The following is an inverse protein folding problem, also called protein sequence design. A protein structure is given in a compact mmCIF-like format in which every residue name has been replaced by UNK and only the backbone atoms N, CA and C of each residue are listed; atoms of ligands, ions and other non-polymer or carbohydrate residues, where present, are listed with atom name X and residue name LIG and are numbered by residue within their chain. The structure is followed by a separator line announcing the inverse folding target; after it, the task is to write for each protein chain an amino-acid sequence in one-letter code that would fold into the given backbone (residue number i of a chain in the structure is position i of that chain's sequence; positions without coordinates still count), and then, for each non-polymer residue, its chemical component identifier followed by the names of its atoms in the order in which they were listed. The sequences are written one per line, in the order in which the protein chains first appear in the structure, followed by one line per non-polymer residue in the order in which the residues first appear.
data_IF_147046259217
#
_entry.id   IF_147046259217
#
_cell.length_a   1.000
_cell.length_b   1.000
_cell.length_c   1.000
_cell.angle_alpha   90.00
_cell.angle_beta   90.00
_cell.angle_gamma   90.00
#
_symmetry.space_group_name_H-M   'P 1'
#
loop_
_entity.id
_entity.type
_entity.pdbx_description
1 polymer ?
#
# COMPACT_ATOMS: atom_id res chain seq x y z
N UNK A 1 59.56 59.08 27.83
CA UNK A 1 58.16 58.41 28.16
C UNK A 1 57.50 57.49 26.87
N UNK A 2 57.72 58.41 25.40
CA UNK A 2 56.95 57.46 24.43
C UNK A 2 57.51 56.00 24.12
N UNK A 3 58.51 55.81 24.10
CA UNK A 3 59.00 54.22 23.52
C UNK A 3 58.11 53.03 25.06
N UNK A 4 58.67 53.26 26.09
CA UNK A 4 58.48 52.42 27.18
C UNK A 4 56.47 52.12 27.17
N UNK A 5 55.89 53.21 26.50
CA UNK A 5 54.07 52.93 26.34
C UNK A 5 54.35 52.12 25.46
N UNK A 6 55.01 52.82 24.20
CA UNK A 6 54.71 51.30 22.96
C UNK A 6 55.33 49.61 23.26
N UNK A 7 56.13 49.84 23.75
CA UNK A 7 56.66 48.51 24.15
C UNK A 7 55.78 47.79 25.35
N UNK A 8 55.51 48.11 26.34
CA UNK A 8 54.09 47.64 27.40
C UNK A 8 52.60 47.40 26.02
N UNK A 9 52.37 48.01 25.44
CA UNK A 9 51.48 47.87 24.65
C UNK A 9 51.60 46.53 23.89
N UNK A 10 52.74 46.77 22.96
CA UNK A 10 53.22 45.59 22.32
C UNK A 10 53.29 44.07 23.38
N UNK A 11 53.43 44.19 24.29
CA UNK A 11 53.73 43.05 25.12
C UNK A 11 52.27 42.88 25.80
N UNK A 12 51.57 43.55 25.81
CA UNK A 12 49.84 43.29 26.44
C UNK A 12 49.16 42.71 25.18
N UNK A 13 49.40 43.28 23.81
CA UNK A 13 48.77 43.06 22.76
C UNK A 13 49.58 40.92 22.17
N UNK A 14 50.72 41.02 22.46
CA UNK A 14 51.14 39.23 22.21
C UNK A 14 50.55 38.19 23.43
N UNK A 15 50.47 39.04 25.22
CA UNK A 15 50.10 38.03 25.49
C UNK A 15 48.12 37.69 25.41
N UNK A 16 47.70 38.79 25.30
CA UNK A 16 46.15 38.69 24.85
C UNK A 16 45.71 37.98 23.71
N UNK A 17 46.60 37.86 22.82
CA UNK A 17 46.40 36.95 21.31
C UNK A 17 46.97 35.60 21.49
N UNK A 18 48.73 35.55 22.77
CA UNK A 18 48.51 33.87 22.69
C UNK A 18 47.14 33.14 23.61
N UNK A 19 46.82 34.20 24.42
CA UNK A 19 45.54 33.47 25.50
C UNK A 19 44.38 33.15 25.15
N UNK A 20 44.01 34.16 23.69
CA UNK A 20 43.13 33.71 23.11
C UNK A 20 42.87 32.68 22.08
N UNK A 21 44.25 32.53 21.49
CA UNK A 21 44.84 31.40 20.69
C UNK A 21 44.85 29.84 21.87
N UNK A 22 45.43 30.15 22.67
CA UNK A 22 45.02 28.93 23.64
C UNK A 22 43.44 28.58 23.88
N UNK A 23 42.39 29.55 24.34
CA UNK A 23 41.31 29.27 24.17
C UNK A 23 40.29 28.69 23.18
N UNK A 24 40.71 29.37 22.12
CA UNK A 24 40.57 28.82 20.91
C UNK A 24 40.67 27.60 20.57
N UNK A 25 42.11 27.17 20.82
CA UNK A 25 42.54 25.63 20.72
C UNK A 25 42.14 24.66 21.58
N UNK A 26 41.71 25.13 23.31
CA UNK A 26 40.61 24.09 24.30
C UNK A 26 39.42 24.04 23.46
N UNK A 27 39.08 24.86 23.37
CA UNK A 27 37.38 24.87 22.07
C UNK A 27 37.92 23.81 21.21
N UNK A 28 38.81 24.02 20.50
CA UNK A 28 38.35 22.97 19.20
C UNK A 28 38.69 21.38 19.70
N UNK A 29 39.54 21.29 20.75
CA UNK A 29 39.64 20.10 21.32
C UNK A 29 38.84 19.35 22.06
N UNK A 30 38.09 20.21 22.64
CA UNK A 30 36.61 19.55 23.51
C UNK A 30 35.85 19.08 22.16
N UNK A 31 35.44 20.20 20.78
CA UNK A 31 35.28 19.75 19.52
C UNK A 31 35.53 18.57 18.89
N UNK A 32 36.48 17.95 18.64
CA UNK A 32 36.81 17.21 18.34
C UNK A 32 36.78 16.00 19.05
N UNK A 33 37.01 15.64 20.35
CA UNK A 33 36.94 14.19 21.50
C UNK A 33 35.63 14.17 21.40
N UNK A 34 34.80 15.40 21.16
CA UNK A 34 33.17 14.83 20.93
C UNK A 34 32.49 14.24 19.40
N UNK A 35 33.59 14.69 18.52
CA UNK A 35 33.03 13.69 17.20
C UNK A 35 33.89 12.30 17.12
N UNK A 36 35.23 11.89 18.02
CA UNK A 36 35.58 10.95 18.55
C UNK A 36 34.67 9.85 19.02
N UNK A 37 34.04 10.30 19.99
CA UNK A 37 33.17 9.49 20.94
C UNK A 37 31.84 9.12 20.02
N UNK A 38 31.47 9.98 18.90
CA UNK A 38 30.44 9.63 18.07
C UNK A 38 30.26 9.04 16.85
N UNK A 39 31.81 8.65 16.70
CA UNK A 39 32.42 7.45 15.48
C UNK A 39 32.27 6.26 15.63
N UNK A 40 31.74 5.76 17.21
CA UNK A 40 31.64 4.40 16.87
C UNK A 40 30.22 3.88 16.16
N UNK A 41 30.29 2.90 15.13
CA UNK A 41 29.28 2.07 14.52
C UNK A 41 28.04 1.69 15.27
N UNK A 42 27.04 2.64 15.57
CA UNK A 42 26.04 1.79 15.69
C UNK A 42 25.23 0.99 15.19
N UNK A 43 25.66 0.49 14.41
CA UNK A 43 24.62 -0.43 13.38
C UNK A 43 24.26 -1.37 14.38
N UNK A 44 23.12 -0.57 15.39
CA UNK A 44 21.86 -1.21 15.98
C UNK A 44 20.69 -0.93 14.98
N UNK A 45 20.81 -2.00 13.88
CA UNK A 45 19.39 -2.57 13.20
C UNK A 45 18.66 -2.88 14.11
N UNK A 46 17.44 -1.83 13.96
CA UNK A 46 16.01 -2.15 14.47
C UNK A 46 15.71 -3.44 14.41
N UNK A 47 15.90 -4.19 15.09
CA UNK A 47 15.64 -5.80 15.29
C UNK A 47 14.24 -6.16 15.86
N UNK A 48 13.24 -5.80 15.48
CA UNK A 48 11.75 -5.62 16.07
C UNK A 48 11.74 -7.27 16.21
N UNK A 49 11.19 -7.96 17.49
CA UNK A 49 11.23 -9.17 17.92
C UNK A 49 9.63 -9.38 17.90
N UNK A 50 8.99 -10.12 17.22
CA UNK A 50 7.66 -11.30 17.68
C UNK A 50 7.87 -12.12 18.61
N UNK A 51 7.21 -12.53 19.76
CA UNK A 51 6.52 -13.16 20.24
C UNK A 51 4.96 -13.63 20.16
N UNK A 52 4.83 -14.17 19.20
CA UNK A 52 3.51 -14.84 19.06
C UNK A 52 3.12 -16.05 19.60
N UNK A 53 1.63 -16.20 20.27
CA UNK A 53 1.68 -17.57 20.55
C UNK A 53 1.50 -18.36 20.45
N UNK A 54 2.47 -19.04 20.13
CA UNK A 54 2.48 -20.78 19.53
C UNK A 54 4.15 -21.08 19.55
N UNK A 55 4.65 -22.14 20.17
CA UNK A 55 5.71 -22.80 20.44
C UNK A 55 7.05 -22.69 19.32
N UNK A 56 7.24 -21.11 19.12
CA UNK A 56 8.22 -20.99 18.34
C UNK A 56 9.62 -20.40 19.06
N UNK A 57 10.14 -21.26 19.53
CA UNK A 57 11.98 -20.95 20.40
C UNK A 57 12.61 -20.09 19.88
N UNK A 58 12.22 -19.39 18.87
CA UNK A 58 13.09 -18.55 17.72
C UNK A 58 12.41 -17.51 17.65
N UNK A 59 12.68 -16.12 18.24
CA UNK A 59 11.67 -14.90 17.75
C UNK A 59 11.78 -14.37 16.03
N UNK A 60 10.79 -14.04 15.22
CA UNK A 60 10.67 -14.01 14.20
C UNK A 60 11.33 -12.35 14.01
N UNK A 61 12.19 -12.41 13.22
CA UNK A 61 13.12 -11.00 13.01
C UNK A 61 12.63 -10.82 11.88
N UNK A 62 12.50 -9.17 11.78
CA UNK A 62 12.04 -8.34 10.69
C UNK A 62 12.58 -7.17 10.39
N UNK A 63 13.05 -6.37 9.32
CA UNK A 63 13.86 -5.35 9.29
C UNK A 63 13.62 -4.43 7.46
N UNK A 64 13.75 -3.39 7.06
CA UNK A 64 13.33 -2.66 5.95
C UNK A 64 14.36 -3.34 4.75
N UNK A 65 15.27 -4.35 4.93
CA UNK A 65 16.02 -5.12 3.76
C UNK A 65 15.19 -6.08 3.82
N UNK A 66 14.13 -6.87 4.38
CA UNK A 66 13.82 -7.84 3.56
C UNK A 66 12.61 -7.54 2.83
N UNK A 67 12.81 -9.15 1.60
CA UNK A 67 12.15 -9.60 0.24
C UNK A 67 10.87 -9.07 0.78
N UNK A 68 9.98 -7.53 0.67
CA UNK A 68 9.16 -7.38 0.54
C UNK A 68 8.16 -7.41 -0.59
N UNK A 69 6.96 -8.21 -0.85
CA UNK A 69 5.72 -8.06 -2.04
C UNK A 69 4.85 -7.02 -1.68
N UNK A 70 5.23 -6.07 -2.73
CA UNK A 70 3.86 -5.08 -2.95
C UNK A 70 2.62 -5.44 -3.60
N UNK A 71 1.37 -5.48 -3.92
CA UNK A 71 0.90 -5.99 -4.95
C UNK A 71 -0.37 -4.87 -4.94
N UNK A 72 -0.73 -4.24 -6.24
CA UNK A 72 -1.53 -3.07 -6.67
C UNK A 72 -1.81 -2.92 -7.84
N UNK A 73 -2.46 -2.26 -7.96
CA UNK A 73 -2.99 -1.54 -9.13
C UNK A 73 -4.67 -0.76 -8.90
N UNK A 74 -5.25 -0.40 -9.99
CA UNK A 74 -6.71 0.19 -9.59
C UNK A 74 -7.67 -1.08 -9.22
N UNK A 75 -8.30 -1.00 -7.79
CA UNK A 75 -9.08 -1.67 -7.46
C UNK A 75 -10.18 -2.35 -8.47
N UNK A 76 -10.60 -3.87 -8.35
CA UNK A 76 -11.52 -4.01 -9.60
C UNK A 76 -10.62 -4.89 -10.56
N UNK A 77 -8.94 -4.85 -10.54
CA UNK A 77 -8.05 -5.21 -11.73
C UNK A 77 -7.79 -6.42 -11.57
N UNK A 78 -8.10 -7.45 -10.39
CA UNK A 78 -7.76 -8.55 -9.94
C UNK A 78 -7.00 -8.93 -8.68
N UNK A 79 -6.38 -7.32 -8.26
CA UNK A 79 -5.54 -7.82 -6.87
C UNK A 79 -5.90 -8.96 -6.17
N UNK A 80 -7.30 -8.84 -5.55
CA UNK A 80 -7.19 -10.12 -4.69
C UNK A 80 -6.86 -11.43 -5.02
N UNK A 81 -7.23 -11.50 -6.52
CA UNK A 81 -6.79 -12.89 -7.00
C UNK A 81 -5.33 -13.03 -7.07
N UNK A 82 -4.86 -12.01 -7.13
CA UNK A 82 -3.22 -12.10 -7.49
C UNK A 82 -2.05 -12.63 -6.13
N UNK A 83 -2.75 -11.88 -5.16
CA UNK A 83 -2.44 -12.40 -3.58
C UNK A 83 -3.13 -13.54 -3.08
N UNK A 84 -4.19 -13.69 -3.21
CA UNK A 84 -4.84 -14.88 -2.96
C UNK A 84 -3.93 -16.53 -3.60
N UNK A 85 -3.51 -16.43 -4.84
CA UNK A 85 -2.80 -17.00 -5.58
C UNK A 85 -1.66 -17.05 -4.56
N UNK A 86 -1.00 -16.06 -4.59
CA UNK A 86 0.71 -16.11 -3.68
C UNK A 86 0.59 -16.59 -2.32
N UNK A 87 -0.48 -16.12 -1.77
CA UNK A 87 -1.14 -16.88 0.27
C UNK A 87 -1.13 -18.48 -0.45
N UNK A 88 -1.75 -18.70 -0.87
CA UNK A 88 -1.79 -20.30 -1.54
C UNK A 88 -0.21 -21.12 -1.89
N UNK A 89 0.74 -20.13 -1.76
CA UNK A 89 1.98 -20.60 -1.73
C UNK A 89 2.75 -21.10 -0.35
N UNK A 90 3.20 -22.25 -0.30
CA UNK A 90 3.51 -22.26 1.69
C UNK A 90 4.38 -21.30 1.91
N UNK A 91 5.64 -20.88 1.26
CA UNK A 91 6.34 -19.81 2.11
C UNK A 91 5.96 -18.56 1.68
N UNK A 92 4.44 -17.80 1.71
CA UNK A 92 4.35 -16.68 0.68
C UNK A 92 3.45 -15.98 1.88
N UNK A 93 3.10 -15.48 2.51
CA UNK A 93 1.89 -14.54 3.28
C UNK A 93 1.59 -13.46 2.72
N UNK A 94 0.19 -13.11 2.22
CA UNK A 94 -0.05 -11.30 2.00
C UNK A 94 -1.17 -11.34 2.95
N UNK A 95 -1.97 -12.35 3.04
CA UNK A 95 -3.33 -11.91 3.51
C UNK A 95 -4.62 -10.33 3.11
N UNK A 96 -5.11 -10.22 4.12
CA UNK A 96 -6.37 -9.09 3.60
C UNK A 96 -5.83 -7.47 3.54
N UNK A 97 -6.68 -6.79 2.68
CA UNK A 97 -6.79 -5.27 2.13
C UNK A 97 -6.41 -4.62 3.80
N UNK A 98 -4.95 -4.22 4.22
CA UNK A 98 -4.79 -3.42 5.16
C UNK A 98 -5.71 -2.07 5.53
N UNK A 99 -5.79 -1.37 4.62
CA UNK A 99 -6.12 -0.05 4.35
C UNK A 99 -5.45 1.06 5.04
N UNK A 100 -4.67 1.18 6.07
CA UNK A 100 -3.93 1.83 6.92
C UNK A 100 -3.21 2.46 6.00
N UNK A 101 -2.26 1.12 5.34
CA UNK A 101 -1.11 1.85 4.55
C UNK A 101 -1.00 2.55 3.34
N UNK A 102 -1.91 2.35 2.48
CA UNK A 102 -2.32 3.55 1.64
C UNK A 102 -2.68 5.00 2.09
N UNK A 103 -3.20 5.05 3.64
CA UNK A 103 -3.97 6.11 3.58
C UNK A 103 -2.44 6.73 4.41
N UNK A 104 -1.51 5.95 5.21
CA UNK A 104 -0.38 7.22 5.60
C UNK A 104 0.32 7.39 4.59
N UNK A 105 0.69 6.15 3.59
CA UNK A 105 1.00 6.88 1.87
C UNK A 105 0.91 8.26 1.57
N UNK A 106 -0.67 8.12 1.53
CA UNK A 106 -0.98 9.50 1.20
C UNK A 106 -0.57 10.98 2.20
N UNK A 107 -0.99 10.38 3.01
CA UNK A 107 -0.46 11.62 4.30
C UNK A 107 1.26 12.02 3.84
N UNK A 108 1.63 10.98 4.25
CA UNK A 108 3.11 11.49 3.60
C UNK A 108 3.72 12.36 2.49
N UNK A 109 2.90 11.39 1.38
CA UNK A 109 2.87 12.21 -0.01
C UNK A 109 2.22 14.03 0.08
N UNK A 110 1.50 14.18 0.70
CA UNK A 110 0.75 15.36 1.23
C UNK A 110 1.86 16.30 1.99
N UNK A 111 2.66 15.82 2.76
CA UNK A 111 3.15 16.61 3.55
C UNK A 111 4.62 16.89 2.69
N UNK A 112 5.23 15.85 1.91
CA UNK A 112 6.32 16.01 1.15
C UNK A 112 5.75 16.99 -0.49
N UNK A 113 4.70 16.88 -0.48
CA UNK A 113 4.15 18.08 -1.70
C UNK A 113 3.84 19.46 -1.39
N UNK A 114 4.04 19.59 -0.18
CA UNK A 114 3.85 21.38 0.03
C UNK A 114 5.04 21.80 0.48
N UNK A 115 5.82 22.83 -0.29
CA UNK A 115 6.64 23.03 0.10
C UNK A 115 6.78 23.94 1.60
N UNK A 116 5.78 24.70 1.41
CA UNK A 116 5.48 25.04 3.15
C UNK A 116 5.65 24.52 3.98
N UNK A 117 4.60 23.02 4.55
CA UNK A 117 4.85 22.15 5.16
C UNK A 117 6.06 21.43 5.22
N UNK A 118 6.64 20.84 4.10
CA UNK A 118 8.13 20.40 4.54
C UNK A 118 8.96 21.36 5.23
N UNK A 119 9.67 22.58 4.81
CA UNK A 119 10.00 23.53 5.38
C UNK A 119 9.97 24.19 7.24
N UNK A 120 8.72 23.74 7.25
CA UNK A 120 8.04 23.97 8.78
C UNK A 120 8.28 22.50 9.71
N UNK A 121 8.37 20.86 8.88
CA UNK A 121 8.78 19.69 9.50
C UNK A 121 10.45 20.25 9.10
N UNK A 122 11.62 20.28 8.07
CA UNK A 122 12.83 20.39 8.09
C UNK A 122 13.58 21.36 9.60
N UNK A 123 12.69 22.49 9.86
CA UNK A 123 12.69 23.69 10.69
C UNK A 123 12.21 23.28 12.13
N UNK A 124 11.68 21.39 12.40
CA UNK A 124 11.34 21.13 13.26
C UNK A 124 12.09 19.55 14.03
N UNK A 125 12.82 19.42 13.21
CA UNK A 125 13.72 18.32 12.71
C UNK A 125 13.05 16.94 12.71
N UNK A 126 12.26 17.22 11.57
CA UNK A 126 11.31 15.83 11.12
C UNK A 126 12.12 15.87 9.92
N UNK A 127 13.09 15.76 9.56
CA UNK A 127 13.51 15.37 8.07
C UNK A 127 13.06 14.04 7.27
N UNK A 128 13.36 14.26 6.60
CA UNK A 128 13.09 13.09 5.33
C UNK A 128 13.83 11.78 6.11
N UNK A 129 14.85 11.85 6.71
CA UNK A 129 15.18 10.50 7.53
C UNK A 129 14.33 10.08 8.65
N UNK A 130 13.93 11.27 9.13
CA UNK A 130 13.03 10.71 10.60
C UNK A 130 11.69 10.58 9.83
N UNK A 131 11.51 10.88 8.57
CA UNK A 131 10.14 10.40 8.02
C UNK A 131 10.32 8.81 7.39
N UNK A 132 11.20 9.15 6.84
CA UNK A 132 11.46 7.52 6.10
C UNK A 132 11.59 6.34 7.43
N UNK A 133 12.30 6.76 8.25
CA UNK A 133 12.57 5.72 9.17
C UNK A 133 10.94 5.77 10.08
N UNK A 134 10.40 6.25 10.65
CA UNK A 134 8.98 5.88 11.12
C UNK A 134 8.08 5.17 10.29
N UNK A 135 8.04 5.88 8.89
CA UNK A 135 7.03 5.03 7.59
C UNK A 135 7.92 3.61 7.47
N UNK A 136 9.29 3.55 7.25
CA UNK A 136 9.36 1.86 7.68
C UNK A 136 8.97 0.80 8.52
N UNK A 137 8.72 1.62 10.01
CA UNK A 137 8.93 1.49 11.51
C UNK A 137 7.53 0.33 11.56
N UNK A 138 6.35 2.18 10.99
CA UNK A 138 4.73 1.98 11.07
C UNK A 138 4.58 0.77 9.86
N UNK A 139 5.12 0.61 8.71
CA UNK A 139 4.12 -0.42 7.78
C UNK A 139 5.04 -1.43 8.08
N UNK A 140 5.79 -2.00 8.25
CA UNK A 140 6.29 -3.07 9.05
C UNK A 140 5.83 -3.98 9.99
N UNK A 141 5.53 -3.01 11.06
CA UNK A 141 4.49 -3.70 12.22
C UNK A 141 3.15 -3.49 11.72
N UNK A 142 2.68 -3.24 10.84
CA UNK A 142 1.63 -3.46 10.09
C UNK A 142 2.12 -4.64 9.37
N UNK A 143 2.46 -4.68 8.24
CA UNK A 143 3.02 -6.09 7.55
C UNK A 143 2.69 -7.31 8.06
N UNK A 144 3.88 -6.62 9.30
CA UNK A 144 4.21 -8.08 9.92
C UNK A 144 3.48 -8.97 10.47
N UNK A 145 3.00 -7.90 11.44
CA UNK A 145 2.08 -8.52 12.27
C UNK A 145 0.08 -8.75 12.24
N UNK A 146 -0.14 -8.17 10.94
CA UNK A 146 -2.11 -8.43 11.09
C UNK A 146 -1.92 -9.73 9.91
N UNK A 147 -1.47 -10.92 10.13
CA UNK A 147 -1.39 -12.26 9.83
C UNK A 147 -0.10 -12.85 10.15
N UNK A 148 -0.35 -14.25 10.07
CA UNK A 148 0.80 -15.57 10.29
C UNK A 148 1.97 -15.41 9.65
N UNK A 149 3.15 -15.61 10.48
CA UNK A 149 4.61 -15.05 9.74
C UNK A 149 4.62 -16.55 8.61
N UNK A 150 5.46 -15.67 7.96
CA UNK A 150 6.24 -16.26 6.53
C UNK A 150 7.61 -15.88 5.93
N UNK A 151 8.27 -16.72 4.81
CA UNK A 151 9.86 -16.48 4.68
C UNK A 151 9.19 -15.47 3.58
N UNK A 152 8.50 -14.85 3.06
CA UNK A 152 7.93 -13.77 1.81
C UNK A 152 6.75 -13.45 2.46
N UNK A 153 6.53 -12.11 3.01
CA UNK A 153 5.98 -11.27 3.48
C UNK A 153 5.95 -10.31 2.12
N UNK A 154 3.87 -10.34 1.75
CA UNK A 154 3.35 -9.47 0.88
C UNK A 154 2.24 -8.53 1.88
N UNK A 155 2.00 -7.54 0.50
CA UNK A 155 0.84 -6.87 1.47
C UNK A 155 0.01 -6.16 -0.14
N UNK A 156 -1.28 -6.75 -0.07
CA UNK A 156 -1.90 -5.79 -1.26
C UNK A 156 -2.82 -5.14 -0.79
N UNK A 157 -2.67 -3.54 -0.89
CA UNK A 157 -3.51 -2.38 -1.02
C UNK A 157 -3.29 -1.93 -2.63
N UNK A 158 -4.38 -1.75 -2.80
CA UNK A 158 -4.80 -1.25 -4.43
C UNK A 158 -3.85 -0.11 -4.46
N UNK A 159 -3.98 1.13 -3.76
CA UNK A 159 -3.33 2.47 -4.31
C UNK A 159 -2.08 2.42 -3.24
N UNK A 160 -1.72 1.19 -2.64
CA UNK A 160 -0.10 1.64 -2.32
C UNK A 160 0.47 1.98 -3.35
N UNK A 161 0.39 1.47 -4.46
CA UNK A 161 1.25 1.68 -5.74
C UNK A 161 1.36 3.28 -6.04
N UNK A 162 0.61 3.54 -5.91
CA UNK A 162 0.76 5.61 -6.45
C UNK A 162 1.56 5.79 -5.02
N UNK A 163 2.69 5.16 -4.57
CA UNK A 163 3.85 5.63 -3.95
C UNK A 163 4.69 4.04 -4.07
N UNK A 164 4.77 3.68 -4.93
CA UNK A 164 5.34 2.76 -5.62
C UNK A 164 6.75 2.99 -5.40
N UNK A 165 7.38 4.13 -5.95
CA UNK A 165 8.59 4.37 -5.97
C UNK A 165 9.45 4.76 -4.85
N UNK A 166 8.66 5.81 -4.13
CA UNK A 166 8.93 5.56 -2.19
C UNK A 166 9.11 4.74 -1.82
N UNK A 167 8.06 3.26 -2.01
CA UNK A 167 8.20 2.45 -1.18
C UNK A 167 9.67 1.44 -1.65
N UNK A 168 9.84 1.50 -3.06
CA UNK A 168 11.06 1.55 -3.44
C UNK A 168 12.38 1.75 -3.03
N UNK A 169 12.45 3.20 -2.20
CA UNK A 169 12.97 3.87 -1.81
C UNK A 169 13.51 3.34 -0.01
N UNK A 170 12.66 2.97 0.50
CA UNK A 170 12.14 2.99 1.75
C UNK A 170 12.38 1.31 2.15
N UNK A 171 12.31 0.17 1.43
CA UNK A 171 12.28 -0.61 1.50
C UNK A 171 13.04 -1.14 0.07
N UNK A 172 14.83 -1.46 0.02
CA UNK A 172 15.49 -1.32 -0.87
C UNK A 172 15.07 -3.26 -2.08
N UNK A 173 15.29 -3.93 -1.10
CA UNK A 173 14.86 -5.29 -1.35
C UNK A 173 13.39 -5.68 -1.84
N UNK A 174 12.79 -4.77 -1.91
CA UNK A 174 10.90 -5.26 -2.55
C UNK A 174 10.75 -4.96 -3.47
N UNK A 175 9.90 -6.20 -4.01
CA UNK A 175 9.38 -6.45 -5.23
C UNK A 175 8.20 -5.86 -5.52
N UNK A 176 7.52 -5.24 -6.78
CA UNK A 176 6.45 -4.77 -7.07
C UNK A 176 5.45 -5.24 -8.21
N UNK A 177 4.05 -5.57 -8.17
CA UNK A 177 3.23 -6.63 -8.79
C UNK A 177 2.54 -5.63 -8.85
N UNK A 178 2.06 -4.65 -10.32
CA UNK A 178 1.37 -4.01 -10.98
C UNK A 178 0.24 -4.81 -11.51
N UNK A 179 -1.06 -4.85 -11.04
CA UNK A 179 -1.91 -5.64 -11.63
C UNK A 179 -2.70 -4.61 -12.72
N UNK A 180 -3.31 -4.80 -13.97
CA UNK A 180 -3.60 -4.42 -15.24
C UNK A 180 -4.79 -5.11 -15.92
N UNK A 181 -5.39 -4.09 -15.53
CA UNK A 181 -7.15 -4.68 -16.35
C UNK A 181 -7.21 -3.77 -17.37
N UNK A 182 -7.90 -4.00 -18.36
CA UNK A 182 -8.95 -3.51 -19.35
C UNK A 182 -9.83 -2.10 -18.62
N UNK A 183 -9.53 -0.91 -18.45
CA UNK A 183 -10.16 0.27 -17.86
C UNK A 183 -11.73 0.33 -17.94
N UNK A 184 -11.85 -0.53 -18.72
CA UNK A 184 -13.57 -0.79 -19.44
C UNK A 184 -14.56 -1.85 -18.39
N UNK A 185 -13.21 -3.26 -18.08
CA UNK A 185 -14.11 -4.39 -17.27
C UNK A 185 -13.57 -3.26 -15.95
N UNK A 186 -12.46 -2.91 -15.67
CA UNK A 186 -11.96 -2.40 -14.04
C UNK A 186 -13.41 -1.44 -13.60
N UNK A 187 -14.28 -0.65 -14.59
CA UNK A 187 -14.78 1.07 -14.44
C UNK A 187 -16.42 0.16 -14.63
N UNK A 188 -16.78 -0.77 -14.96
CA UNK A 188 -17.87 -1.85 -15.33
C UNK A 188 -17.76 -2.73 -13.88
N UNK A 189 -17.48 -2.96 -13.37
CA UNK A 189 -17.02 -4.07 -12.09
C UNK A 189 -17.09 -2.68 -10.92
N UNK A 190 -16.73 -1.98 -10.60
CA UNK A 190 -16.46 -0.67 -9.13
C UNK A 190 -18.08 -0.40 -9.71
N UNK A 191 -18.70 -0.37 -10.37
CA UNK A 191 -20.09 0.82 -10.73
C UNK A 191 -21.09 -0.23 -10.84
N UNK A 192 -21.46 -1.94 -11.09
CA UNK A 192 -22.03 -2.61 -10.73
C UNK A 192 -22.17 -3.50 -9.93
N UNK A 193 -21.05 -3.69 -9.32
CA UNK A 193 -20.90 -4.03 -7.70
C UNK A 193 -21.17 -2.54 -6.91
N UNK A 194 -21.17 -1.90 -7.21
CA UNK A 194 -21.37 -0.40 -6.23
C UNK A 194 -20.09 -0.40 -5.26
N UNK A 195 -18.90 -0.49 -5.92
CA UNK A 195 -17.18 -0.61 -4.93
C UNK A 195 -16.91 0.79 -4.87
N UNK A 196 -16.94 1.62 -3.49
CA UNK A 196 -16.91 2.92 -3.52
C UNK A 196 -15.67 3.03 -3.31
N UNK A 197 -14.75 4.04 -4.26
CA UNK A 197 -13.67 4.91 -4.67
C UNK A 197 -13.14 5.87 -4.00
N UNK A 198 -12.77 6.73 -2.96
CA UNK A 198 -12.72 7.99 -2.49
C UNK A 198 -12.43 9.23 -3.86
N UNK A 199 -13.45 10.14 -4.13
CA UNK A 199 -12.81 10.46 -5.42
C UNK A 199 -13.81 10.28 -6.37
N UNK A 200 -14.30 8.97 -6.95
CA UNK A 200 -14.76 8.33 -7.85
C UNK A 200 -16.99 8.25 -8.30
N UNK A 201 -17.21 8.81 -8.77
CA UNK A 201 -18.61 9.38 -9.25
C UNK A 201 -19.09 7.67 -9.58
N UNK A 202 -19.75 7.00 -8.95
CA UNK A 202 -19.60 5.84 -9.28
C UNK A 202 -20.96 5.81 -9.87
N UNK A 203 -21.97 7.00 -10.26
CA UNK A 203 -23.20 7.40 -11.28
C UNK A 203 -22.54 7.74 -12.77
N UNK A 204 -21.34 7.92 -12.95
CA UNK A 204 -20.79 7.88 -14.28
C UNK A 204 -19.43 7.00 -14.95
N UNK A 205 -19.66 6.98 -15.67
CA UNK A 205 -19.01 6.28 -16.58
C UNK A 205 -17.52 7.01 -17.35
N UNK A 206 -17.44 7.60 -17.75
CA UNK A 206 -16.86 9.07 -17.91
C UNK A 206 -15.80 9.01 -16.95
N UNK A 207 -16.28 9.66 -15.67
CA UNK A 207 -15.74 10.00 -14.47
C UNK A 207 -14.88 8.88 -13.86
N UNK A 208 -15.61 7.73 -14.20
CA UNK A 208 -14.65 6.62 -13.44
C UNK A 208 -13.61 6.12 -14.32
N UNK A 209 -13.82 6.36 -15.50
CA UNK A 209 -12.64 5.69 -16.72
C UNK A 209 -11.58 6.86 -16.51
N UNK A 210 -12.26 8.10 -16.71
CA UNK A 210 -11.16 9.43 -16.40
C UNK A 210 -10.36 9.12 -15.12
N UNK A 211 -10.75 8.94 -14.21
CA UNK A 211 -10.22 8.54 -12.69
C UNK A 211 -9.42 7.14 -12.58
N UNK A 212 -10.06 6.15 -13.63
CA UNK A 212 -9.14 4.84 -13.55
C UNK A 212 -7.87 5.27 -14.46
N UNK A 213 -7.54 6.27 -15.61
CA UNK A 213 -6.47 6.53 -16.47
C UNK A 213 -5.58 6.96 -16.03
N UNK A 214 -5.99 8.23 -14.63
CA UNK A 214 -4.98 8.90 -13.90
C UNK A 214 -4.04 7.85 -12.66
N UNK A 215 -4.84 7.16 -12.25
CA UNK A 215 -4.35 6.73 -11.30
C UNK A 215 -3.40 5.24 -11.90
N UNK A 216 -3.97 4.63 -13.20
CA UNK A 216 -3.01 3.75 -13.74
C UNK A 216 -2.04 4.04 -14.19
N UNK A 217 -2.09 5.55 -15.06
CA UNK A 217 -0.61 6.40 -15.12
C UNK A 217 0.12 6.47 -14.37
N UNK A 218 -0.45 7.20 -13.45
CA UNK A 218 1.16 7.51 -12.55
C UNK A 218 1.21 6.06 -11.60
N UNK A 219 0.72 4.83 -11.43
CA UNK A 219 0.95 3.64 -10.98
C UNK A 219 1.87 2.93 -11.97
N UNK A 220 1.72 3.15 -13.64
CA UNK A 220 2.50 2.34 -14.65
C UNK A 220 3.69 3.00 -14.65
N UNK A 221 4.13 4.57 -14.65
CA UNK A 221 4.49 5.61 -14.73
C UNK A 221 6.31 4.93 -13.66
N UNK A 222 5.45 5.08 -12.16
CA UNK A 222 5.97 4.49 -11.35
C UNK A 222 6.92 3.17 -11.42
N UNK A 223 6.39 1.96 -12.23
CA UNK A 223 6.53 1.09 -12.54
C UNK A 223 7.19 0.86 -13.21
N UNK A 224 7.63 1.80 -14.54
CA UNK A 224 8.69 1.73 -15.41
C UNK A 224 9.51 2.00 -14.86
N UNK A 225 9.93 3.31 -13.55
CA UNK A 225 10.81 4.06 -12.73
C UNK A 225 11.31 2.87 -12.30
N UNK A 226 10.64 1.69 -11.52
CA UNK A 226 11.48 1.01 -10.63
C UNK A 226 12.06 -0.46 -11.38
N UNK A 227 12.11 0.31 -12.84
CA UNK A 227 12.53 -1.27 -13.75
C UNK A 227 12.65 -2.47 -13.41
N UNK A 228 13.47 -3.33 -12.85
CA UNK A 228 13.16 -4.72 -12.34
C UNK A 228 12.74 -5.02 -10.95
N UNK A 229 12.74 -3.90 -10.04
CA UNK A 229 12.18 -4.10 -9.19
C UNK A 229 10.27 -3.87 -9.35
N UNK A 230 9.59 -3.89 -10.23
CA UNK A 230 8.04 -3.84 -10.76
C UNK A 230 7.79 -4.62 -12.23
N UNK A 231 6.93 -5.52 -11.88
CA UNK A 231 6.39 -6.84 -12.73
C UNK A 231 5.11 -6.07 -12.96
N UNK A 232 4.91 -5.65 -14.37
CA UNK A 232 3.13 -5.34 -14.95
C UNK A 232 2.98 -6.59 -15.10
N UNK A 233 1.10 -6.99 -14.66
CA UNK A 233 0.99 -7.97 -15.08
C UNK A 233 -0.57 -7.89 -15.54
N UNK A 234 -1.04 -8.27 -16.47
CA UNK A 234 -2.31 -7.93 -17.07
C UNK A 234 -3.07 -9.31 -16.70
N UNK A 235 -4.33 -8.57 -16.20
CA UNK A 235 -5.45 -9.56 -15.31
C UNK A 235 -5.88 -10.91 -16.57
N UNK A 236 -5.82 -10.70 -17.65
CA UNK A 236 -6.53 -11.03 -18.70
C UNK A 236 -5.58 -11.98 -19.13
N UNK A 237 -4.36 -11.96 -19.14
CA UNK A 237 -3.32 -12.81 -19.15
C UNK A 237 -3.11 -13.80 -18.29
N UNK A 238 -3.11 -13.58 -16.63
CA UNK A 238 -3.00 -14.12 -15.75
C UNK A 238 -4.58 -15.31 -15.73
N UNK A 239 -5.44 -15.09 -15.82
CA UNK A 239 -6.90 -15.51 -15.87
C UNK A 239 -6.56 -16.41 -17.48
N UNK A 240 -6.24 -16.52 -18.46
CA UNK A 240 -6.24 -17.36 -19.79
C UNK A 240 -5.23 -18.17 -19.64
N UNK A 241 -3.76 -17.77 -18.80
CA UNK A 241 -2.69 -18.32 -19.02
C UNK A 241 -2.11 -18.77 -17.48
N UNK A 242 -2.89 -19.15 -16.20
CA UNK A 242 -2.18 -18.75 -15.17
C UNK A 242 -0.89 -19.48 -14.86
N UNK A 243 -0.94 -20.71 -15.16
CA UNK A 243 0.42 -21.41 -14.89
C UNK A 243 1.65 -20.58 -15.37
N UNK A 244 1.88 -20.06 -16.91
CA UNK A 244 2.83 -19.33 -17.41
C UNK A 244 2.78 -17.72 -16.61
N UNK A 245 2.33 -17.48 -16.50
CA UNK A 245 2.32 -16.08 -15.55
C UNK A 245 3.01 -16.10 -14.21
N UNK A 246 2.31 -17.27 -13.48
CA UNK A 246 2.96 -17.56 -11.94
C UNK A 246 4.20 -17.92 -11.85
N UNK A 247 4.86 -19.00 -12.92
CA UNK A 247 6.22 -19.01 -13.23
C UNK A 247 6.61 -18.18 -13.91
N UNK A 248 6.32 -17.16 -14.17
CA UNK A 248 6.94 -15.79 -14.35
C UNK A 248 7.09 -14.95 -13.44
N UNK A 249 5.86 -14.71 -12.34
CA UNK A 249 6.00 -14.26 -11.15
C UNK A 249 7.02 -14.58 -10.31
N UNK A 250 6.89 -16.02 -10.28
CA UNK A 250 7.40 -16.13 -9.00
C UNK A 250 9.13 -16.69 -9.86
N UNK A 251 9.71 -16.60 -10.32
CA UNK A 251 10.37 -16.26 -11.16
C UNK A 251 11.14 -14.85 -11.18
N UNK A 252 10.15 -14.26 -11.21
CA UNK A 252 10.24 -12.51 -11.25
C UNK A 252 10.82 -12.02 -9.92
N UNK A 253 10.21 -13.17 -8.61
CA UNK A 253 10.52 -12.81 -7.38
C UNK A 253 11.44 -13.28 -6.39
N UNK A 254 12.01 -14.73 -7.27
CA UNK A 254 12.79 -15.46 -6.96
C UNK A 254 12.82 -16.10 -5.66
N UNK A 255 11.11 -16.71 -6.10
CA UNK A 255 10.57 -17.80 -5.32
C UNK A 255 10.07 -19.37 -5.67
N UNK A 256 10.76 -20.23 -5.01
CA UNK A 256 11.32 -21.37 -5.83
C UNK A 256 9.04 -21.65 -6.58
N UNK A 257 8.88 -22.45 -7.69
CA UNK A 257 7.86 -22.85 -8.14
C UNK A 257 6.60 -24.11 -7.14
N UNK A 258 5.92 -23.85 -6.29
CA UNK A 258 5.02 -24.61 -6.29
C UNK A 258 3.86 -24.47 -6.69
N UNK A 259 2.73 -25.78 -7.06
CA UNK A 259 1.57 -26.40 -7.84
C UNK A 259 0.33 -25.41 -7.07
N UNK A 260 0.59 -25.06 -5.65
CA UNK A 260 -0.31 -24.74 -5.45
C UNK A 260 -1.12 -23.62 -5.56
N UNK A 261 0.00 -22.72 -6.23
CA UNK A 261 -0.42 -21.34 -6.63
C UNK A 261 -1.84 -21.41 -7.35
N UNK A 262 -1.77 -22.42 -8.05
CA UNK A 262 -2.69 -23.10 -9.49
C UNK A 262 -4.22 -23.56 -8.49
N UNK A 263 -4.17 -23.59 -7.00
CA UNK A 263 -5.16 -24.47 -6.57
C UNK A 263 -5.51 -23.12 -5.36
N UNK A 264 -5.46 -22.07 -5.45
CA UNK A 264 -5.75 -21.36 -4.09
C UNK A 264 -7.47 -21.50 -3.55
N UNK A 265 -8.09 -21.80 -4.46
CA UNK A 265 -9.30 -22.19 -3.62
C UNK A 265 -9.73 -23.46 -2.80
N UNK A 266 -8.32 -24.28 -2.97
CA UNK A 266 -8.30 -25.60 -2.33
C UNK A 266 -7.77 -24.92 -0.74
N UNK A 267 -7.08 -23.99 -0.72
CA UNK A 267 -6.89 -23.16 0.34
C UNK A 267 -6.95 -22.48 1.42
N UNK A 268 -7.99 -22.18 0.65
CA UNK A 268 -8.91 -20.51 1.40
C UNK A 268 -9.12 -21.63 3.31
N UNK A 269 -8.49 -20.06 4.00
CA UNK A 269 -9.30 -20.27 5.82
C UNK A 269 -8.12 -21.82 6.53
N UNK A 270 -7.27 -22.45 5.48
CA UNK A 270 -6.44 -23.46 6.20
C UNK A 270 -5.10 -22.31 6.65
N UNK A 271 -4.53 -23.25 7.00
CA UNK A 271 -2.98 -23.11 8.16
C UNK A 271 -2.00 -22.91 6.26
N UNK A 272 -1.30 -21.46 6.69
CA UNK A 272 -0.46 -21.35 5.76
C UNK A 272 -0.90 -21.15 4.45
N UNK A 273 -2.56 -21.34 3.96
CA UNK A 273 -2.97 -20.98 3.33
C UNK A 273 -3.95 -19.35 2.88
N UNK A 274 -5.31 -19.03 2.39
CA UNK A 274 -5.64 -18.38 1.74
C UNK A 274 -6.50 -17.46 3.14
N UNK A 275 -6.20 -15.94 3.65
CA UNK A 275 -7.06 -15.84 4.60
C UNK A 275 -7.84 -14.77 3.64
N UNK A 276 -9.02 -14.90 4.12
CA UNK A 276 -10.22 -13.80 3.24
C UNK A 276 -10.86 -13.01 3.95
N UNK A 277 -10.69 -11.50 4.52
CA UNK A 277 -11.71 -11.01 5.29
C UNK A 277 -13.33 -11.04 4.50
N UNK A 278 -14.60 -11.04 5.35
CA UNK A 278 -15.76 -11.22 5.00
C UNK A 278 -16.90 -9.99 4.77
N UNK A 279 -15.89 -8.95 4.17
CA UNK A 279 -16.43 -7.86 4.11
C UNK A 279 -15.66 -7.03 2.73
N UNK A 280 -14.37 -7.57 2.30
CA UNK A 280 -13.91 -7.55 1.33
C UNK A 280 -14.99 -7.55 0.16
N UNK A 281 -14.94 -6.78 -1.12
CA UNK A 281 -15.87 -6.99 -2.27
C UNK A 281 -15.30 -7.93 -3.51
N UNK A 282 -14.48 -8.74 -3.08
CA UNK A 282 -13.66 -9.33 -3.92
C UNK A 282 -13.71 -10.81 -3.22
N UNK A 283 -14.44 -11.27 -2.61
CA UNK A 283 -14.51 -12.05 -1.58
C UNK A 283 -15.09 -13.51 -2.16
N UNK A 284 -16.17 -13.12 -2.58
CA UNK A 284 -17.39 -14.18 -3.22
C UNK A 284 -16.72 -14.75 -4.25
N UNK A 285 -15.93 -13.94 -5.35
CA UNK A 285 -14.99 -13.88 -6.19
C UNK A 285 -13.80 -15.14 -6.32
N UNK A 286 -13.14 -14.93 -5.33
CA UNK A 286 -12.05 -15.45 -5.03
C UNK A 286 -12.04 -16.58 -4.32
N UNK A 287 -12.81 -17.27 -3.66
CA UNK A 287 -13.73 -18.17 -3.34
C UNK A 287 -13.56 -19.18 -4.80
N UNK A 288 -13.77 -18.99 -5.58
CA UNK A 288 -13.65 -19.62 -7.30
C UNK A 288 -12.60 -20.00 -7.64
N UNK A 289 -12.09 -20.89 -8.10
CA UNK A 289 -10.82 -21.60 -9.06
C UNK A 289 -10.86 -20.37 -10.36
N UNK A 290 -9.83 -19.97 -10.78
CA UNK A 290 -8.77 -19.19 -11.72
C UNK A 290 -10.71 -19.31 -13.15
N UNK A 291 -11.34 -18.35 -13.31
CA UNK A 291 -11.97 -18.69 -14.20
C UNK A 291 -12.19 -17.29 -15.29
N UNK A 292 -12.49 -17.73 -16.71
CA UNK A 292 -12.71 -16.53 -17.36
C UNK A 292 -13.90 -15.98 -17.43
N UNK A 293 -15.42 -16.01 -16.53
CA UNK A 293 -16.72 -15.51 -16.72
C UNK A 293 -16.02 -13.79 -16.68
N UNK A 294 -15.30 -13.18 -16.03
CA UNK A 294 -15.50 -11.87 -16.06
C UNK A 294 -14.47 -11.22 -16.77
N UNK A 295 -13.86 -11.34 -18.19
CA UNK A 295 -13.00 -11.40 -19.13
C UNK A 295 -14.03 -10.17 -19.70
N UNK A 296 -14.92 -10.21 -20.42
CA UNK A 296 -15.90 -9.27 -21.56
C UNK A 296 -17.56 -8.91 -20.43
N UNK A 297 -17.16 -9.50 -19.18
CA UNK A 297 -18.97 -8.88 -18.93
C UNK A 297 -19.65 -7.35 -18.82
N UNK A 298 -18.28 -6.18 -19.06
CA UNK A 298 -18.20 -5.55 -19.56
C UNK A 298 -19.54 -4.79 -20.70
N UNK A 299 -18.78 -5.29 -21.75
CA UNK A 299 -19.75 -4.91 -23.07
C UNK A 299 -21.01 -4.75 -22.91
N UNK A 300 -21.27 -3.92 -23.86
CA UNK A 300 -22.69 -3.25 -24.01
C UNK A 300 -23.12 -2.82 -22.81
N UNK A 301 -22.13 -2.61 -21.94
CA UNK A 301 -22.76 -1.87 -20.27
C UNK A 301 -22.36 -0.02 -20.58
N UNK A 302 -21.55 0.14 -21.03
CA UNK A 302 -21.06 1.66 -21.28
C UNK A 302 -21.53 2.80 -22.50
N UNK A 303 -22.29 3.46 -21.45
CA UNK A 303 -22.58 4.29 -22.37
C UNK A 303 -22.38 4.62 -23.79
N UNK A 304 -23.11 5.01 -25.27
CA UNK A 304 -22.46 5.14 -26.70
C UNK A 304 -21.78 6.41 -26.69
N UNK A 305 -21.47 7.53 -25.98
CA UNK A 305 -21.00 8.58 -26.15
C UNK A 305 -19.90 8.45 -25.48
N UNK A 306 -19.36 7.89 -24.37
CA UNK A 306 -18.40 7.37 -23.71
C UNK A 306 -17.46 6.80 -24.06
N UNK A 307 -18.17 5.46 -25.36
CA UNK A 307 -17.35 4.31 -26.05
C UNK A 307 -16.81 5.39 -27.10
N UNK A 308 -17.41 6.17 -27.84
CA UNK A 308 -16.82 6.78 -29.23
C UNK A 308 -16.30 7.56 -28.63
N UNK A 309 -16.15 8.44 -26.99
CA UNK A 309 -14.95 9.14 -26.46
C UNK A 309 -13.83 8.41 -26.25
N UNK A 310 -13.97 6.88 -25.78
CA UNK A 310 -13.07 6.23 -25.44
C UNK A 310 -11.70 6.24 -25.66
N UNK A 311 -11.01 6.71 -26.75
CA UNK A 311 -9.44 7.02 -26.76
C UNK A 311 -9.07 8.33 -26.06
N UNK A 312 -9.64 9.35 -26.27
CA UNK A 312 -9.44 10.39 -25.33
C UNK A 312 -10.13 10.47 -23.93
N UNK A 313 -11.17 9.96 -23.16
CA UNK A 313 -10.91 9.10 -21.93
C UNK A 313 -9.91 8.59 -21.36
N UNK A 314 -9.65 7.72 -21.81
CA UNK A 314 -8.61 6.70 -21.36
C UNK A 314 -7.70 6.32 -22.57
N UNK A 315 -6.67 7.43 -22.50
CA UNK A 315 -5.39 7.06 -23.55
C UNK A 315 -4.29 5.70 -23.14
N UNK A 316 -4.61 5.80 -21.47
CA UNK A 316 -3.45 4.62 -21.02
C UNK A 316 -4.28 2.83 -21.89
N UNK A 317 -5.34 3.17 -22.02
CA UNK A 317 -5.89 1.74 -22.89
C UNK A 317 -5.20 1.40 -24.16
N UNK A 318 -4.73 2.35 -24.86
CA UNK A 318 -3.98 2.15 -25.90
C UNK A 318 -2.53 1.44 -25.76
N UNK A 319 -1.95 2.72 -24.11
CA UNK A 319 -0.74 2.73 -24.22
C UNK A 319 -0.02 1.21 -23.42
N UNK A 320 -1.47 0.63 -22.75
CA UNK A 320 -1.02 -0.91 -22.04
C UNK A 320 -1.83 -2.06 -23.21
N UNK A 321 -2.15 -2.00 -24.54
CA UNK A 321 -2.02 -2.84 -25.18
C UNK A 321 -3.52 -3.17 -25.39
N UNK A 322 -4.82 -2.48 -24.84
CA UNK A 322 -5.86 -2.05 -25.10
C UNK A 322 -6.51 -1.82 -26.11
N UNK A 323 -7.14 -2.32 -27.25
CA UNK A 323 -7.58 -1.24 -28.69
C UNK A 323 -8.69 -0.47 -27.97
N UNK A 324 -9.08 0.82 -27.53
CA UNK A 324 -10.13 1.68 -27.21
C UNK A 324 -10.63 1.66 -28.09
N UNK A 325 -10.93 0.74 -29.32
CA UNK A 325 -12.67 1.47 -30.22
C UNK A 325 -13.18 -0.15 -30.37
N UNK A 326 -12.44 -1.60 -30.12
CA UNK A 326 -12.53 -3.11 -29.88
C UNK A 326 -13.29 -3.27 -29.02
N UNK A 327 -14.49 -3.54 -29.15
CA UNK A 327 -15.86 -3.93 -28.04
C UNK A 327 -16.48 -5.18 -28.02
N UNK A 328 -15.29 -6.07 -27.45
CA UNK A 328 -14.09 -5.97 -26.59
C UNK A 328 -13.00 -6.48 -27.39
N UNK A 329 -11.98 -6.35 -26.76
CA UNK A 329 -10.75 -6.45 -27.82
C UNK A 329 -10.65 -8.08 -27.97
N UNK A 330 -9.50 -9.03 -28.29
CA UNK A 330 -9.44 -10.11 -28.21
C UNK A 330 -8.42 -10.46 -27.41
N UNK A 331 -8.95 -10.83 -25.76
CA UNK A 331 -7.87 -10.70 -25.06
C UNK A 331 -6.81 -12.25 -25.28
N UNK A 332 -7.19 -12.87 -26.16
CA UNK A 332 -6.49 -14.21 -25.85
C UNK A 332 -7.34 -15.70 -25.70
N UNK A 333 -7.00 -16.77 -26.23
CA UNK A 333 -7.78 -18.29 -25.89
C UNK A 333 -7.10 -18.75 -24.19
N UNK A 334 -8.16 -19.30 -24.04
CA UNK A 334 -8.02 -19.96 -22.38
C UNK A 334 -7.50 -21.11 -22.57
N UNK A 335 -5.81 -21.46 -21.85
CA UNK A 335 -5.74 -22.85 -20.95
C UNK A 335 -6.69 -23.62 -20.75
N UNK A 336 -6.55 -25.32 -21.56
CA UNK A 336 -7.72 -26.06 -21.19
C UNK A 336 -8.32 -26.00 -19.67
N UNK A 337 -6.89 -26.18 -18.87
CA UNK A 337 -7.33 -26.18 -17.53
C UNK A 337 -8.15 -25.11 -16.94
N UNK A 338 -7.92 -23.43 -17.85
CA UNK A 338 -9.09 -23.05 -17.29
C UNK A 338 -10.67 -22.89 -17.67
N UNK A 339 -10.42 -23.65 -18.73
CA UNK A 339 -11.80 -24.05 -19.23
C UNK A 339 -12.37 -24.71 -18.54
N UNK A 340 -12.00 -25.94 -18.21
CA UNK A 340 -12.68 -26.76 -17.26
C UNK A 340 -12.76 -25.88 -15.88
N UNK A 341 -12.01 -25.18 -15.04
CA UNK A 341 -12.12 -24.45 -14.04
C UNK A 341 -13.49 -23.78 -14.25
N UNK A 342 -13.94 -23.03 -15.23
CA UNK A 342 -15.25 -22.26 -15.98
C UNK A 342 -16.27 -23.47 -16.00
N UNK A 343 -16.16 -24.31 -16.72
CA UNK A 343 -17.19 -25.17 -16.60
C UNK A 343 -17.54 -25.58 -15.08
N UNK A 344 -16.71 -25.88 -14.00
CA UNK A 344 -16.91 -26.26 -13.04
C UNK A 344 -17.62 -25.07 -12.33
N UNK A 345 -17.17 -24.25 -12.41
CA UNK A 345 -17.93 -23.02 -11.62
C UNK A 345 -19.34 -22.78 -12.34
N UNK A 346 -19.43 -22.71 -13.63
CA UNK A 346 -20.81 -22.75 -14.15
C UNK A 346 -21.41 -24.24 -13.93
N UNK A 347 -21.41 -24.97 -13.24
CA UNK A 347 -22.05 -26.44 -13.23
C UNK A 347 -22.10 -26.10 -11.45
N UNK A 348 -21.65 -25.65 -10.79
CA UNK A 348 -21.99 -25.56 -9.24
C UNK A 348 -23.16 -24.59 -8.93
N UNK A 349 -24.68 -24.89 -8.82
CA UNK A 349 -25.15 -23.70 -8.14
C UNK A 349 -24.80 -23.19 -7.32
N UNK A 350 -24.20 -23.69 -6.12
CA UNK A 350 -24.12 -22.96 -5.06
C UNK A 350 -22.77 -21.62 -4.77
N UNK A 351 -22.18 -21.83 -6.40
CA UNK A 351 -21.43 -21.06 -6.74
C UNK A 351 -21.88 -19.90 -7.35
N UNK A 352 -23.43 -20.34 -8.38
CA UNK A 352 -23.79 -19.21 -9.57
C UNK A 352 -24.56 -18.40 -8.65
N UNK A 353 -25.21 -18.21 -7.45
CA UNK A 353 -25.58 -17.06 -6.84
C UNK A 353 -24.83 -16.13 -5.22
N UNK A 354 -24.27 -15.38 -5.28
CA UNK A 354 -24.08 -15.20 -3.96
C UNK A 354 -24.52 -13.83 -4.16
N UNK A 355 -25.69 -12.93 -4.57
CA UNK A 355 -26.77 -12.40 -3.57
C UNK A 355 -26.59 -12.26 -2.15
N UNK A 356 -25.79 -12.35 -1.44
CA UNK A 356 -25.88 -12.33 0.52
C UNK A 356 -27.33 -11.68 0.84
N UNK A 357 -28.44 -12.65 1.30
CA UNK A 357 -29.46 -12.00 1.52
C UNK A 357 -29.43 -11.22 2.45
N UNK A 358 -30.19 -9.86 1.79
CA UNK A 358 -30.04 -8.76 2.62
C UNK A 358 -30.50 -9.04 3.80
N UNK A 359 -30.03 -9.14 5.09
CA UNK A 359 -31.13 -9.04 6.14
C UNK A 359 -32.11 -7.74 6.23
N UNK A 360 -33.09 -7.67 6.07
CA UNK A 360 -33.88 -6.74 5.98
C UNK A 360 -33.39 -5.44 7.39
N UNK A 361 -33.26 -4.26 7.42
CA UNK A 361 -33.24 -3.70 8.51
C UNK A 361 -34.70 -3.78 9.24
N UNK A 362 -34.64 -3.78 10.82
CA UNK A 362 -35.47 -3.64 11.29
C UNK A 362 -36.69 -2.76 11.20
N UNK A 363 -38.13 -2.94 10.95
CA UNK A 363 -38.81 -1.64 10.66
C UNK A 363 -38.85 -1.39 12.35
N UNK A 364 -38.13 0.03 12.49
CA UNK A 364 -38.37 1.12 13.75
C UNK A 364 -40.10 1.03 13.68
N UNK A 365 -40.93 0.18 13.80
CA UNK A 365 -42.28 0.63 14.30
C UNK A 365 -42.47 1.88 15.34
N UNK A 366 -43.43 2.88 15.33
CA UNK A 366 -43.35 3.76 16.17
C UNK A 366 -44.17 3.07 17.49
N UNK A 367 -43.79 3.43 18.47
CA UNK A 367 -44.77 4.14 19.82
C UNK A 367 -44.32 4.17 21.07
N UNK A 368 -44.64 5.28 21.68
CA UNK A 368 -44.57 5.47 23.06
C UNK A 368 -43.83 5.42 24.24
N UNK A 369 -43.17 6.45 24.45
CA UNK A 369 -43.15 6.96 26.14
C UNK A 369 -42.66 5.95 26.78
N UNK A 370 -41.72 5.70 27.61
CA UNK A 370 -41.16 6.15 29.03
C UNK A 370 -39.73 5.97 28.99
N UNK A 371 -38.71 6.84 29.18
CA UNK A 371 -37.64 6.66 29.81
C UNK A 371 -37.39 6.61 31.74
N UNK A 372 -37.29 4.97 31.97
CA UNK A 372 -36.64 5.36 33.78
C UNK A 372 -35.07 5.34 33.41
N UNK A 373 -35.39 6.32 34.09
CA UNK A 373 -33.37 6.75 34.54
C UNK A 373 -32.71 5.25 35.67
N UNK A 374 -32.11 4.59 34.47
CA UNK A 374 -31.01 3.70 35.04
C UNK A 374 -29.94 4.46 35.17
N UNK A 375 -28.85 5.28 36.54
CA UNK A 375 -27.86 5.55 36.37
C UNK A 375 -26.93 4.51 36.63
N UNK A 376 -25.54 4.88 35.49
CA UNK A 376 -24.32 3.61 35.87
C UNK A 376 -23.06 4.44 35.94
N UNK A 377 -22.93 4.39 37.38
CA UNK A 377 -21.50 4.57 38.12
C UNK A 377 -20.35 4.77 36.86
N UNK A 378 -19.43 5.35 36.72
CA UNK A 378 -18.19 5.18 36.23
C UNK A 378 -17.09 6.15 36.84
N UNK A 379 -16.25 5.54 37.99
CA UNK A 379 -15.09 6.02 38.65
C UNK A 379 -14.33 7.17 37.76
N UNK A 380 -14.00 8.19 38.26
CA UNK A 380 -13.05 9.51 37.93
C UNK A 380 -12.37 9.22 37.39
N UNK A 381 -11.61 9.51 36.06
CA UNK A 381 -10.22 10.48 35.82
C UNK A 381 -10.83 11.77 35.05
N UNK A 382 -10.75 13.17 36.06
CA UNK A 382 -10.73 14.64 35.67
C UNK A 382 -9.76 15.17 34.39
N UNK A 383 -9.94 14.88 33.13
CA UNK A 383 -9.58 16.07 32.45
C UNK A 383 -10.15 17.75 31.96
N UNK A 384 -9.78 18.42 32.81
CA UNK A 384 -10.34 19.65 32.66
C UNK A 384 -9.81 20.54 31.66
N UNK A 385 -11.52 20.56 30.80
CA UNK A 385 -11.36 21.49 29.69
C UNK A 385 -11.32 22.92 29.85
N UNK A 386 -9.98 23.54 29.37
CA UNK A 386 -10.55 25.17 29.53
C UNK A 386 -10.86 25.41 28.31
N UNK A 387 -11.74 26.24 28.42
CA UNK A 387 -12.83 26.79 27.22
C UNK A 387 -12.28 28.83 27.27
N UNK A 388 -12.11 28.87 25.73
CA UNK A 388 -11.79 29.91 25.21
C UNK A 388 -12.43 30.59 24.42
N UNK A 389 -13.42 31.54 24.58
CA UNK A 389 -14.07 31.69 23.30
C UNK A 389 -13.35 32.96 22.94
N UNK A 390 -13.87 33.27 21.17
CA UNK A 390 -13.76 34.77 20.74
C UNK A 390 -12.81 35.06 20.13
N UNK A 391 -12.51 34.97 18.81
CA UNK A 391 -12.75 36.56 18.06
C UNK A 391 -12.94 36.26 16.69
N UNK A 392 -13.71 37.29 16.00
CA UNK A 392 -14.41 37.82 15.06
C UNK A 392 -13.44 38.27 13.88
N UNK A 393 -14.15 38.32 12.50
CA UNK A 393 -14.04 38.72 11.56
C UNK A 393 -13.51 39.95 11.11
N UNK A 394 -12.20 39.53 10.77
CA UNK A 394 -11.61 40.63 9.43
C UNK A 394 -10.76 39.99 8.35
#
# INVERSE_FOLDING_TARGET
MIGKLKQNLLVACLVISSVTVFYLGRHAMECHHRIEERSQPLVSSLRTTLRTGQNLSTPFIYNKDMPLIFIGGVPRSGTTLMRAMLDAHPEVRCGEETRVIPRILAMKQMWSRSGREKMRLDEAGVTDEVLDSAMQAFLLEIIVKHGEPANYLCNKDPFALKSLTYLAKIFPHAKFILMIRDGRASVHSMISRKVTIAGFDLSSYRDCLTKWNRAIETMYTQCLEAADKCLPVHYEQLVLHPEKWMRTLLKFLNIPWNDAVLHHEELIGKAGGVSLSKVERSTDQVIKPVNVEALSKWVGKIPPDVLRDMPVIAPMLARLGYDPHANPPNYGRPDPLVLDNTRRVQQDPSKQSSEVPRKAKPKLGGEDGSFVNRKIFFPHCTLSFIHFPGYTNL
#
